data_IF_780146855163
#
_entry.id   IF_780146855163
#
_cell.length_a   1.000
_cell.length_b   1.000
_cell.length_c   1.000
_cell.angle_alpha   90.00
_cell.angle_beta   90.00
_cell.angle_gamma   90.00
#
_symmetry.space_group_name_H-M   'P 1'
#
loop_
_entity.id
_entity.type
_entity.pdbx_description
1 polymer ?
#
# COMPACT_ATOMS: atom_id res chain seq x y z
N UNK A 1 5.85 1.97 -2.75
CA UNK A 1 5.73 2.48 -1.63
C UNK A 1 6.51 2.40 -0.56
N UNK A 2 7.60 1.06 -0.80
CA UNK A 2 8.17 0.76 0.51
C UNK A 2 9.58 2.02 1.01
N UNK A 3 9.76 2.11 2.04
CA UNK A 3 11.28 3.25 2.08
C UNK A 3 12.32 1.95 2.53
N UNK A 4 13.42 2.44 2.17
CA UNK A 4 15.15 1.99 2.62
C UNK A 4 14.70 1.61 3.95
N UNK A 5 14.62 2.62 5.23
CA UNK A 5 14.37 2.31 6.62
C UNK A 5 13.08 2.29 6.99
N UNK A 6 12.77 1.56 8.58
CA UNK A 6 11.91 1.99 9.31
C UNK A 6 12.48 2.74 10.31
N UNK A 7 11.79 4.21 10.83
CA UNK A 7 11.78 4.95 11.64
C UNK A 7 11.30 5.14 12.77
N UNK A 8 12.05 5.31 13.90
CA UNK A 8 11.49 4.85 15.23
C UNK A 8 11.55 6.17 16.01
N UNK A 9 10.16 6.98 16.45
CA UNK A 9 9.90 7.83 16.92
C UNK A 9 9.63 7.96 18.54
N UNK A 10 9.77 8.84 19.44
CA UNK A 10 9.82 8.82 21.00
C UNK A 10 8.65 9.77 20.97
N UNK A 11 7.57 9.72 22.47
CA UNK A 11 6.46 9.88 22.80
C UNK A 11 6.44 11.60 21.88
N UNK A 12 7.03 12.50 21.70
CA UNK A 12 6.62 13.45 21.15
C UNK A 12 7.30 13.33 19.39
N UNK A 13 7.10 12.61 18.82
CA UNK A 13 7.58 12.48 17.74
C UNK A 13 8.59 12.76 17.55
N UNK A 14 9.35 12.60 18.09
CA UNK A 14 11.20 13.33 17.43
C UNK A 14 11.50 11.39 16.91
N UNK A 15 12.33 12.03 15.96
CA UNK A 15 13.44 10.20 15.17
C UNK A 15 14.26 10.27 16.96
N UNK A 16 14.30 8.83 17.18
CA UNK A 16 15.21 8.42 18.45
C UNK A 16 15.65 7.10 17.85
N UNK A 17 15.91 6.90 16.20
CA UNK A 17 16.79 6.24 15.37
C UNK A 17 16.16 5.67 14.28
N UNK A 18 16.85 4.88 13.49
CA UNK A 18 16.15 4.16 11.83
C UNK A 18 17.08 2.56 11.84
N UNK A 19 16.36 1.81 11.43
CA UNK A 19 16.73 0.39 11.19
C UNK A 19 16.31 0.35 9.85
N UNK A 20 17.45 0.07 9.29
CA UNK A 20 17.70 -0.21 7.66
C UNK A 20 16.78 -1.56 7.31
N UNK A 21 15.95 -1.55 6.18
CA UNK A 21 14.94 -2.31 5.74
C UNK A 21 15.59 -3.84 5.66
N UNK A 22 16.70 -3.70 4.70
CA UNK A 22 17.30 -5.41 4.78
C UNK A 22 17.85 -5.84 5.70
N UNK A 23 18.18 -5.11 7.01
CA UNK A 23 17.88 -5.95 8.47
C UNK A 23 16.68 -6.46 8.99
N UNK A 24 15.51 -6.04 8.38
CA UNK A 24 14.34 -6.68 9.51
C UNK A 24 13.84 -7.61 8.83
N UNK A 25 14.00 -7.79 7.57
CA UNK A 25 13.12 -9.26 7.12
C UNK A 25 13.69 -10.79 7.85
N UNK A 26 12.00 -10.85 8.39
CA UNK A 26 12.38 -12.40 9.70
C UNK A 26 12.67 -12.03 10.70
N UNK A 27 13.58 -11.15 11.15
CA UNK A 27 14.18 -10.64 12.45
C UNK A 27 13.07 -10.05 13.56
N UNK A 28 12.09 -10.95 13.72
CA UNK A 28 11.25 -10.47 14.70
C UNK A 28 11.70 -10.50 16.29
N UNK A 29 13.13 -10.74 16.54
CA UNK A 29 13.87 -10.30 17.72
C UNK A 29 13.91 -8.43 17.72
N UNK A 30 13.53 -8.32 16.90
CA UNK A 30 14.14 -6.41 17.15
C UNK A 30 12.43 -5.88 17.48
N UNK A 31 11.15 -6.51 17.72
CA UNK A 31 10.03 -6.19 18.26
C UNK A 31 9.95 -6.51 19.66
N UNK A 32 10.33 -7.03 20.27
CA UNK A 32 10.48 -7.99 21.71
C UNK A 32 10.87 -6.50 22.15
N UNK A 33 11.94 -5.74 21.54
CA UNK A 33 12.30 -4.88 22.54
C UNK A 33 11.73 -3.59 23.32
N UNK A 34 11.43 -3.39 24.54
CA UNK A 34 10.42 -2.33 25.31
C UNK A 34 10.23 -0.96 24.43
N UNK A 35 9.15 -1.12 24.27
CA UNK A 35 8.70 0.05 23.12
C UNK A 35 8.82 0.43 21.71
N UNK A 36 8.89 -0.60 21.58
CA UNK A 36 9.62 -0.40 19.72
C UNK A 36 8.66 -0.33 19.17
N UNK A 37 7.39 -1.45 19.66
CA UNK A 37 6.08 -1.20 18.53
C UNK A 37 5.37 0.34 18.56
N UNK A 38 5.49 1.29 19.63
CA UNK A 38 4.96 2.44 19.58
C UNK A 38 5.81 3.21 18.71
N UNK A 39 7.16 3.10 19.20
CA UNK A 39 8.04 3.70 18.12
C UNK A 39 7.90 3.76 16.41
N UNK A 40 7.93 2.46 16.17
CA UNK A 40 7.67 2.10 15.27
C UNK A 40 6.55 2.56 14.20
N UNK A 41 4.90 2.39 15.42
CA UNK A 41 3.58 3.33 14.80
C UNK A 41 3.47 4.46 14.56
N UNK A 42 4.26 5.33 15.80
CA UNK A 42 4.68 6.82 15.75
C UNK A 42 5.24 7.03 14.45
N UNK A 43 6.71 6.41 13.85
CA UNK A 43 6.91 6.55 12.92
C UNK A 43 6.16 6.12 11.37
N UNK A 44 5.52 5.21 11.41
CA UNK A 44 4.71 4.61 10.06
C UNK A 44 3.43 6.29 10.07
N UNK A 45 2.79 6.34 10.68
CA UNK A 45 1.86 7.31 11.29
C UNK A 45 2.53 8.84 11.15
N UNK A 46 3.58 9.21 10.74
CA UNK A 46 4.58 10.68 10.56
C UNK A 46 4.76 10.54 8.97
N UNK A 47 5.31 9.07 9.11
CA UNK A 47 6.40 9.43 7.79
C UNK A 47 5.72 9.36 6.25
N UNK A 48 5.63 10.21 4.95
CA UNK A 48 5.52 9.84 3.42
C UNK A 48 5.81 8.32 3.17
N UNK A 49 5.18 7.45 2.73
CA UNK A 49 5.14 6.69 1.68
C UNK A 49 6.15 6.91 0.51
N UNK A 50 6.79 6.19 0.12
CA UNK A 50 7.65 5.91 -1.17
C UNK A 50 6.96 6.99 -2.04
N UNK A 51 6.97 7.68 -3.18
CA UNK A 51 6.35 7.93 -4.31
C UNK A 51 6.16 6.56 -5.26
N UNK A 52 5.37 6.15 -5.25
CA UNK A 52 5.08 5.11 -6.28
C UNK A 52 5.73 5.28 -7.92
N UNK A 53 6.77 4.89 -8.68
CA UNK A 53 7.42 5.01 -9.41
C UNK A 53 8.23 3.94 -10.24
N UNK A 54 8.80 3.85 -11.06
CA UNK A 54 9.76 2.98 -12.02
C UNK A 54 10.60 2.11 -11.57
N UNK A 55 10.85 2.99 -10.23
CA UNK A 55 12.30 2.38 -9.10
C UNK A 55 11.84 2.09 -7.64
N UNK A 56 12.05 0.98 -7.24
CA UNK A 56 11.96 0.52 -6.19
C UNK A 56 13.02 0.66 -5.46
N UNK A 57 13.20 0.97 -4.24
CA UNK A 57 14.65 0.50 -2.85
C UNK A 57 15.31 -0.73 -3.20
N UNK A 58 16.95 -0.56 -3.18
CA UNK A 58 17.74 -1.10 -3.25
C UNK A 58 17.74 -2.38 -2.46
N UNK A 59 17.43 -2.21 -1.19
CA UNK A 59 17.15 -3.25 -0.09
C UNK A 59 16.17 -4.10 -0.82
N UNK A 60 15.25 -3.78 -1.60
CA UNK A 60 14.27 -4.91 -1.86
C UNK A 60 14.72 -5.39 -3.65
N UNK A 61 15.32 -4.43 -4.63
CA UNK A 61 15.97 -5.03 -5.71
C UNK A 61 17.54 -5.52 -5.67
N UNK A 62 18.29 -5.42 -4.34
CA UNK A 62 19.38 -5.78 -4.79
C UNK A 62 19.95 -7.23 -3.10
N UNK A 63 19.13 -6.34 -2.65
CA UNK A 63 19.37 -7.45 -1.10
C UNK A 63 18.13 -7.96 0.11
N UNK A 64 17.13 -8.12 -1.11
CA UNK A 64 15.95 -8.69 -0.34
C UNK A 64 16.45 -9.63 0.14
N UNK A 65 16.33 -10.38 1.59
CA UNK A 65 16.56 -11.53 2.48
C UNK A 65 18.14 -11.86 2.13
N UNK A 66 18.90 -10.50 2.74
CA UNK A 66 20.44 -10.56 2.55
C UNK A 66 21.11 -11.66 2.90
N UNK A 67 21.96 -12.76 2.48
CA UNK A 67 22.82 -13.57 3.19
C UNK A 67 23.73 -12.50 4.25
N UNK A 68 23.33 -13.97 5.54
CA UNK A 68 24.51 -13.30 6.45
C UNK A 68 25.81 -13.11 6.09
N UNK A 69 26.38 -14.25 5.42
CA UNK A 69 27.87 -14.11 5.25
C UNK A 69 27.91 -12.56 4.21
N UNK A 70 27.24 -12.31 3.18
CA UNK A 70 27.25 -11.49 2.28
C UNK A 70 26.58 -10.38 2.37
N UNK A 71 25.97 -9.51 3.36
CA UNK A 71 25.01 -8.82 3.75
C UNK A 71 24.49 -7.75 2.69
N UNK A 72 25.16 -7.46 1.84
CA UNK A 72 24.99 -7.15 0.41
C UNK A 72 24.43 -6.81 -0.59
N UNK A 73 24.31 -8.32 -0.48
CA UNK A 73 23.82 -9.01 -1.68
C UNK A 73 22.63 -9.95 -1.26
N UNK A 74 21.33 -9.95 -2.04
CA UNK A 74 20.25 -10.63 -1.50
C UNK A 74 19.33 -10.61 -2.86
N UNK A 75 18.55 -11.09 -2.61
CA UNK A 75 17.39 -11.71 -4.07
C UNK A 75 16.74 -10.21 -4.69
N UNK A 76 16.07 -10.22 -5.55
CA UNK A 76 15.62 -9.20 -5.94
C UNK A 76 13.81 -9.15 -6.45
N UNK A 77 13.37 -8.43 -6.04
CA UNK A 77 11.62 -8.53 -5.80
C UNK A 77 11.36 -8.26 -6.81
N UNK A 78 11.48 -7.31 -7.69
CA UNK A 78 11.74 -6.53 -9.12
C UNK A 78 11.24 -7.66 -9.88
N UNK A 79 12.75 -8.13 -10.18
CA UNK A 79 12.96 -9.14 -10.67
C UNK A 79 11.77 -10.72 -10.67
N UNK A 80 11.78 -11.23 -9.81
CA UNK A 80 11.00 -11.91 -8.70
C UNK A 80 9.33 -11.50 -9.43
N UNK A 81 9.17 -10.56 -9.17
CA UNK A 81 7.62 -10.09 -9.89
C UNK A 81 7.09 -10.67 -11.23
N UNK A 82 8.33 -9.82 -11.75
CA UNK A 82 8.40 -10.28 -13.18
C UNK A 82 8.20 -11.46 -13.58
N UNK A 83 8.99 -12.60 -13.13
CA UNK A 83 9.31 -13.62 -13.51
C UNK A 83 8.00 -14.25 -12.93
N UNK A 84 7.72 -14.05 -11.71
CA UNK A 84 5.68 -14.64 -11.41
C UNK A 84 5.30 -14.49 -12.11
N UNK A 85 4.70 -13.22 -12.31
CA UNK A 85 4.36 -12.75 -13.92
C UNK A 85 4.20 -13.74 -15.04
N UNK A 86 5.12 -14.02 -15.66
CA UNK A 86 5.57 -15.58 -16.65
C UNK A 86 5.20 -16.12 -16.07
N UNK A 87 5.64 -17.22 -15.22
CA UNK A 87 5.28 -18.25 -14.36
C UNK A 87 3.82 -18.32 -14.33
N UNK A 88 2.63 -17.16 -13.68
CA UNK A 88 1.31 -17.25 -13.48
C UNK A 88 1.06 -17.08 -14.80
N UNK A 89 1.44 -17.22 -16.48
CA UNK A 89 0.62 -17.04 -17.81
C UNK A 89 0.00 -15.57 -17.55
N UNK A 90 0.29 -14.55 -17.12
CA UNK A 90 -0.50 -13.29 -17.32
C UNK A 90 -0.04 -12.46 -18.41
N UNK A 91 -0.75 -12.30 -18.94
CA UNK A 91 -0.82 -11.28 -20.20
C UNK A 91 -0.19 -10.20 -20.23
N UNK A 92 0.51 -9.67 -21.44
CA UNK A 92 1.15 -8.73 -21.44
C UNK A 92 0.23 -7.29 -21.44
N UNK A 93 1.13 -6.02 -20.72
CA UNK A 93 0.57 -4.72 -21.01
C UNK A 93 -0.50 -4.30 -21.31
N UNK A 94 -0.45 -4.38 -22.80
CA UNK A 94 -1.44 -4.16 -23.81
C UNK A 94 -2.84 -4.79 -23.61
N UNK A 95 -2.47 -6.06 -23.31
CA UNK A 95 -3.83 -6.98 -23.38
C UNK A 95 -4.93 -6.15 -22.15
N UNK A 96 -4.21 -6.01 -20.79
CA UNK A 96 -4.65 -5.06 -20.03
C UNK A 96 -5.56 -3.97 -19.74
N UNK A 97 -4.63 -3.36 -20.51
CA UNK A 97 -5.45 -2.28 -21.48
C UNK A 97 -6.44 -2.50 -22.18
N UNK A 98 -6.56 -3.18 -23.13
CA UNK A 98 -7.85 -3.61 -23.74
C UNK A 98 -9.04 -4.28 -22.90
N UNK A 99 -8.73 -5.48 -21.92
CA UNK A 99 -9.95 -5.37 -20.77
C UNK A 99 -10.41 -4.19 -20.34
N UNK A 100 -9.23 -3.47 -19.97
CA UNK A 100 -9.82 -2.00 -18.96
C UNK A 100 -10.72 -1.20 -20.03
N UNK A 101 -10.49 -1.37 -21.54
CA UNK A 101 -11.51 -0.06 -21.99
C UNK A 101 -10.33 0.45 -22.34
N UNK A 102 -9.01 0.67 -21.83
CA UNK A 102 -8.27 2.08 -22.11
C UNK A 102 -7.60 1.84 -23.90
N UNK A 103 -7.22 3.15 -24.20
CA UNK A 103 -6.34 3.26 -25.39
C UNK A 103 -5.20 2.32 -25.40
N UNK A 104 -4.80 1.48 -26.24
CA UNK A 104 -3.76 0.60 -26.90
C UNK A 104 -2.95 0.88 -27.92
N UNK A 105 -1.27 0.46 -27.87
CA UNK A 105 -0.88 0.76 -28.61
C UNK A 105 0.13 -0.58 -29.28
N UNK A 106 0.38 -0.21 -30.71
CA UNK A 106 1.26 -1.87 -31.48
C UNK A 106 2.53 -1.29 -31.80
N UNK A 107 3.13 0.28 -31.34
CA UNK A 107 5.18 0.56 -31.40
C UNK A 107 4.97 0.94 -30.32
N UNK A 108 6.03 1.28 -30.02
CA UNK A 108 6.60 2.10 -28.81
C UNK A 108 6.17 3.34 -28.88
N UNK A 109 6.49 4.08 -30.28
CA UNK A 109 5.95 5.41 -30.87
C UNK A 109 4.35 5.71 -30.35
N UNK A 110 3.56 4.97 -30.76
CA UNK A 110 2.45 5.02 -30.63
C UNK A 110 2.00 4.82 -29.12
N UNK A 111 2.54 4.15 -28.11
CA UNK A 111 3.16 4.29 -26.68
C UNK A 111 3.38 5.35 -26.26
N UNK A 112 4.24 6.14 -26.56
CA UNK A 112 4.76 7.56 -26.28
C UNK A 112 3.61 8.44 -26.70
N UNK A 113 3.15 8.36 -27.86
CA UNK A 113 2.23 9.83 -28.26
C UNK A 113 0.91 9.18 -27.38
N UNK A 114 0.66 7.75 -27.01
CA UNK A 114 -0.67 7.81 -25.76
C UNK A 114 -0.36 8.90 -24.38
N UNK A 115 0.88 9.23 -23.87
CA UNK A 115 1.54 9.89 -22.78
C UNK A 115 0.56 8.97 -21.49
N UNK A 116 0.67 8.36 -21.73
CA UNK A 116 -0.08 7.12 -20.86
C UNK A 116 1.56 6.90 -19.40
N UNK A 117 2.19 7.00 -19.60
CA UNK A 117 3.99 6.98 -18.84
C UNK A 117 5.21 7.73 -19.55
N UNK A 118 5.88 8.34 -18.48
CA UNK A 118 7.24 9.14 -19.17
C UNK A 118 7.82 9.08 -20.19
N UNK A 119 8.59 9.27 -21.27
CA UNK A 119 8.97 9.33 -22.49
C UNK A 119 9.94 8.13 -22.51
N UNK A 120 10.65 8.97 -21.24
CA UNK A 120 12.28 7.94 -20.61
C UNK A 120 11.86 6.34 -20.27
N UNK A 121 10.62 6.46 -20.19
CA UNK A 121 10.43 4.88 -19.54
C UNK A 121 10.28 4.38 -20.50
N UNK A 122 9.29 4.88 -21.65
CA UNK A 122 8.87 4.08 -22.87
C UNK A 122 10.22 3.32 -23.80
N UNK A 123 11.72 4.61 -23.14
CA UNK A 123 12.78 4.56 -23.85
C UNK A 123 13.29 2.80 -23.61
N UNK A 124 13.39 3.17 -22.17
CA UNK A 124 14.00 2.06 -21.30
C UNK A 124 13.04 0.39 -21.33
N UNK A 125 12.03 0.70 -21.67
CA UNK A 125 10.85 -0.72 -22.14
C UNK A 125 11.34 -0.82 -23.82
N UNK A 126 11.61 -0.43 -24.52
CA UNK A 126 11.61 -0.48 -25.84
C UNK A 126 13.88 -1.05 -25.85
N UNK A 127 14.31 -0.86 -25.02
CA UNK A 127 15.73 -1.22 -25.08
C UNK A 127 15.81 -3.00 -24.54
N UNK A 128 14.41 -3.56 -23.99
CA UNK A 128 14.20 -4.79 -23.01
C UNK A 128 12.97 -5.53 -24.30
N UNK A 129 12.08 -5.17 -24.17
CA UNK A 129 11.37 -5.65 -25.35
C UNK A 129 11.52 -5.56 -26.59
N UNK A 130 10.97 -6.56 -27.46
CA UNK A 130 10.50 -6.28 -29.27
C UNK A 130 10.00 -5.87 -29.47
N UNK A 131 8.86 -6.02 -28.61
CA UNK A 131 7.39 -5.89 -28.85
C UNK A 131 6.79 -5.15 -28.03
N UNK A 132 5.91 -4.17 -28.12
CA UNK A 132 4.69 -3.75 -27.33
C UNK A 132 3.76 -4.62 -26.30
N UNK A 133 3.77 -5.60 -26.98
CA UNK A 133 3.26 -6.44 -26.81
C UNK A 133 2.96 -7.59 -25.83
N UNK A 134 5.17 -7.89 -25.45
CA UNK A 134 5.82 -8.46 -24.54
C UNK A 134 5.67 -8.05 -23.74
N UNK A 135 5.71 -6.44 -23.46
CA UNK A 135 5.39 -5.54 -22.07
C UNK A 135 4.91 -6.34 -21.21
N UNK A 136 5.76 -7.33 -19.95
CA UNK A 136 4.87 -7.19 -18.73
C UNK A 136 4.51 -6.65 -17.96
N UNK A 137 2.97 -6.95 -17.58
CA UNK A 137 2.04 -5.91 -17.10
C UNK A 137 2.54 -5.58 -15.45
N UNK A 138 3.43 -5.62 -14.85
CA UNK A 138 3.89 -5.44 -13.54
C UNK A 138 4.77 -4.28 -13.61
N UNK A 139 5.75 -4.32 -14.55
CA UNK A 139 6.83 -3.00 -14.96
C UNK A 139 5.86 -1.79 -15.18
N UNK A 140 5.05 -2.27 -16.24
CA UNK A 140 4.66 -1.20 -17.44
C UNK A 140 3.16 -0.22 -16.00
N UNK A 141 2.39 -1.00 -15.67
CA UNK A 141 1.25 -0.58 -15.01
C UNK A 141 2.04 -0.06 -13.34
N UNK A 142 3.35 0.01 -13.08
CA UNK A 142 3.96 0.98 -12.21
C UNK A 142 4.40 2.23 -12.81
N UNK A 143 4.71 1.80 -14.06
CA UNK A 143 5.62 3.20 -14.46
C UNK A 143 4.15 4.24 -14.90
N UNK A 144 2.87 4.23 -14.94
CA UNK A 144 2.16 4.80 -15.50
C UNK A 144 1.69 6.20 -14.52
N UNK A 145 1.75 6.55 -15.68
CA UNK A 145 0.85 8.52 -14.75
C UNK A 145 0.22 8.04 -13.85
N UNK A 146 0.47 8.51 -12.73
CA UNK A 146 -1.19 8.72 -11.62
C UNK A 146 -2.50 9.47 -12.05
N UNK A 147 -3.28 9.10 -11.67
CA UNK A 147 -4.55 9.40 -11.62
C UNK A 147 -4.14 10.34 -10.32
N UNK A 148 -5.19 11.96 -10.86
CA UNK A 148 -5.13 13.41 -9.90
C UNK A 148 -5.05 13.04 -8.63
N UNK A 149 -5.54 12.11 -8.00
CA UNK A 149 -6.29 11.81 -6.84
C UNK A 149 -5.95 10.35 -6.35
N UNK A 150 -5.17 9.82 -7.18
CA UNK A 150 -4.57 8.27 -7.27
C UNK A 150 -2.95 8.01 -6.80
N UNK A 151 -2.91 6.89 -6.54
CA UNK A 151 -1.41 6.22 -6.37
C UNK A 151 -1.29 5.55 -7.40
N UNK A 152 -1.98 5.05 -8.21
CA UNK A 152 -1.46 4.49 -9.36
C UNK A 152 -1.77 4.76 -10.67
N UNK A 153 -1.84 4.22 -11.67
CA UNK A 153 -2.46 4.94 -13.07
C UNK A 153 -3.45 4.08 -13.29
N UNK A 154 -4.48 4.50 -14.85
CA UNK A 154 -5.51 4.21 -14.81
C UNK A 154 -5.73 1.95 -14.95
N UNK A 155 -4.44 1.45 -15.56
CA UNK A 155 -4.76 0.08 -15.63
C UNK A 155 -4.93 -0.65 -14.19
N UNK A 156 -3.69 -0.20 -13.26
CA UNK A 156 -3.87 -0.85 -12.22
C UNK A 156 -5.52 -0.34 -11.26
N UNK A 157 -5.82 0.70 -11.77
CA UNK A 157 -7.06 1.71 -11.01
C UNK A 157 -8.09 0.68 -11.22
N UNK A 158 -8.15 0.63 -12.65
CA UNK A 158 -9.35 -1.09 -13.10
C UNK A 158 -9.16 -2.00 -12.53
N UNK A 159 -7.75 -2.92 -12.72
CA UNK A 159 -7.77 -3.91 -12.17
C UNK A 159 -7.65 -3.50 -10.76
N UNK A 160 -7.31 -3.14 -9.23
CA UNK A 160 -7.87 -2.89 -8.84
C UNK A 160 -9.51 -2.72 -7.94
N UNK A 161 -9.97 -1.68 -8.96
CA UNK A 161 -11.60 -1.18 -8.62
C UNK A 161 -12.00 -2.61 -8.88
N UNK A 162 -12.21 -3.34 -10.05
CA UNK A 162 -12.70 -5.08 -10.51
C UNK A 162 -12.46 -5.89 -9.20
N UNK A 163 -10.88 -6.10 -8.82
CA UNK A 163 -11.15 -6.82 -7.64
C UNK A 163 -11.99 -6.48 -6.31
N UNK A 164 -11.92 -5.13 -5.81
CA UNK A 164 -11.74 -4.96 -4.27
C UNK A 164 -13.82 -5.54 -4.91
N UNK A 165 -14.16 -4.38 -5.94
CA UNK A 165 -15.87 -4.66 -6.91
C UNK A 165 -16.29 -5.72 -6.01
N UNK A 166 -15.54 -6.69 -6.73
CA UNK A 166 -15.90 -8.49 -6.35
C UNK A 166 -15.63 -8.71 -5.25
N UNK A 167 -14.56 -8.20 -4.33
CA UNK A 167 -14.70 -8.50 -3.21
C UNK A 167 -16.30 -8.41 -2.33
N UNK A 168 -16.48 -7.16 -2.44
CA UNK A 168 -17.75 -6.26 -1.99
C UNK A 168 -18.69 -6.81 -2.04
N UNK A 169 -18.97 -7.18 -3.67
CA UNK A 169 -20.45 -7.65 -3.87
C UNK A 169 -20.43 -9.00 -3.38
N UNK A 170 -19.51 -9.71 -3.95
CA UNK A 170 -19.77 -11.41 -3.59
C UNK A 170 -19.61 -11.90 -2.69
N UNK A 171 -19.10 -11.05 -1.76
CA UNK A 171 -19.05 -11.52 0.20
C UNK A 171 -20.39 -10.99 0.61
N UNK A 172 -21.03 -12.22 1.26
CA UNK A 172 -22.24 -12.44 1.83
C UNK A 172 -22.03 -11.67 3.05
N UNK A 173 -21.00 -11.83 3.68
CA UNK A 173 -20.96 -11.52 5.04
C UNK A 173 -20.39 -10.30 5.21
N UNK A 174 -20.15 -9.19 3.81
CA UNK A 174 -19.74 -7.68 3.70
C UNK A 174 -20.96 -6.96 4.46
N UNK A 175 -20.05 -6.16 5.70
CA UNK A 175 -20.33 -6.12 7.22
C UNK A 175 -21.37 -4.90 6.56
N UNK A 176 -21.93 -4.54 5.26
CA UNK A 176 -22.81 -3.61 5.08
C UNK A 176 -24.76 -3.64 4.35
N UNK A 177 -24.30 -5.49 3.86
CA UNK A 177 -25.31 -6.57 3.69
C UNK A 177 -26.52 -5.96 4.81
N UNK A 178 -27.63 -5.59 4.02
CA UNK A 178 -29.14 -6.16 4.44
C UNK A 178 -29.69 -7.44 4.31
N UNK A 179 -28.99 -8.68 4.38
CA UNK A 179 -29.73 -10.06 3.69
C UNK A 179 -29.78 -10.26 5.27
N UNK A 180 -31.15 -11.61 5.58
CA UNK A 180 -31.54 -12.23 6.63
C UNK A 180 -30.17 -12.47 7.59
N UNK A 181 -30.58 -12.36 8.61
CA UNK A 181 -29.87 -12.83 9.82
C UNK A 181 -29.15 -14.43 9.60
N UNK A 182 -28.00 -15.08 9.64
CA UNK A 182 -27.06 -13.97 10.93
C UNK A 182 -26.16 -13.61 9.95
N UNK A 183 -26.43 -13.04 8.46
CA UNK A 183 -25.36 -11.97 7.73
C UNK A 183 -25.51 -10.77 8.00
N UNK A 184 -26.27 -10.11 8.44
CA UNK A 184 -26.42 -8.56 8.69
C UNK A 184 -26.09 -8.26 10.01
N UNK A 185 -25.54 -7.19 9.97
CA UNK A 185 -25.58 -6.12 11.51
C UNK A 185 -26.75 -5.15 11.71
N UNK A 186 -27.04 -4.66 12.56
CA UNK A 186 -28.35 -4.00 13.21
C UNK A 186 -27.49 -2.32 13.07
N UNK A 187 -28.70 -1.42 13.11
CA UNK A 187 -28.31 -0.20 12.24
C UNK A 187 -27.36 0.32 13.20
N UNK A 188 -27.36 0.23 14.69
CA UNK A 188 -26.97 0.44 15.55
C UNK A 188 -25.58 0.11 15.61
N UNK A 189 -24.89 -1.35 15.62
CA UNK A 189 -23.72 -1.54 15.22
C UNK A 189 -23.38 -1.32 14.00
N UNK A 190 -24.03 -0.93 12.74
CA UNK A 190 -23.42 -0.37 11.60
C UNK A 190 -22.96 0.65 12.28
N UNK A 191 -23.70 1.53 12.83
CA UNK A 191 -23.23 3.63 13.34
C UNK A 191 -22.13 3.04 13.97
N UNK A 192 -21.83 2.20 15.34
CA UNK A 192 -21.06 2.17 15.55
C UNK A 192 -19.31 2.02 15.03
N UNK A 193 -19.63 0.83 14.00
CA UNK A 193 -18.58 0.69 13.07
C UNK A 193 -18.36 1.67 11.95
N UNK A 194 -19.33 2.71 11.53
CA UNK A 194 -18.88 3.56 11.19
C UNK A 194 -18.08 4.64 11.41
N UNK A 195 -17.67 4.90 12.99
CA UNK A 195 -17.21 5.99 13.31
C UNK A 195 -16.01 5.67 14.00
N UNK A 196 -15.74 4.28 13.87
CA UNK A 196 -13.95 4.15 14.08
C UNK A 196 -13.63 4.39 12.70
N UNK A 197 -12.07 4.27 13.14
CA UNK A 197 -10.96 4.94 12.70
C UNK A 197 -9.46 4.14 13.06
N UNK A 198 -8.84 4.60 11.79
CA UNK A 198 -7.33 3.97 12.30
C UNK A 198 -6.50 4.64 13.58
N UNK A 199 -7.14 5.48 13.77
CA UNK A 199 -6.66 6.62 14.88
C UNK A 199 -6.92 5.91 15.80
N UNK A 200 -8.24 5.53 15.94
CA UNK A 200 -9.08 5.06 17.36
C UNK A 200 -8.73 3.71 17.80
N UNK A 201 -8.02 3.06 16.47
CA UNK A 201 -7.62 1.51 16.80
C UNK A 201 -6.33 1.49 17.47
N UNK A 202 -5.20 2.56 16.73
CA UNK A 202 -4.08 3.07 17.56
C UNK A 202 -4.27 3.64 18.43
N UNK A 203 -4.66 4.30 19.20
CA UNK A 203 -4.71 4.91 19.86
C UNK A 203 -5.51 3.80 20.90
N UNK A 204 -6.43 2.63 21.03
CA UNK A 204 -6.39 1.98 21.94
C UNK A 204 -5.73 0.80 22.49
N UNK A 205 -5.10 0.86 21.17
CA UNK A 205 -3.82 -0.91 21.22
C UNK A 205 -2.16 -0.76 21.32
N UNK A 206 -2.42 0.79 21.76
CA UNK A 206 -0.59 1.35 21.90
C UNK A 206 -0.57 1.90 22.94
N UNK A 207 0.68 1.68 23.56
CA UNK A 207 0.67 1.91 25.42
C UNK A 207 1.16 3.07 25.81
N UNK A 208 1.90 4.05 25.00
CA UNK A 208 2.63 5.40 25.02
C UNK A 208 2.28 5.91 23.77
N UNK A 209 1.18 6.30 24.13
CA UNK A 209 0.38 7.22 22.52
C UNK A 209 -0.32 7.90 23.02
N UNK A 210 0.11 9.78 23.52
CA UNK A 210 -0.91 10.48 23.89
C UNK A 210 -1.76 11.04 22.74
N UNK A 211 -1.38 11.01 21.27
CA UNK A 211 -1.83 12.09 20.21
C UNK A 211 -1.37 11.35 18.93
N UNK A 212 -2.74 11.29 17.90
CA UNK A 212 -2.21 10.84 16.78
C UNK A 212 -3.19 12.21 15.43
N UNK A 213 -2.74 12.25 14.75
CA UNK A 213 -3.31 12.46 13.56
C UNK A 213 -5.04 11.57 13.51
N UNK A 214 -6.05 12.15 12.82
CA UNK A 214 -7.16 11.81 12.62
C UNK A 214 -8.20 10.76 11.22
N UNK A 215 -6.41 11.21 10.43
CA UNK A 215 -6.48 10.88 9.21
C UNK A 215 -4.99 10.40 8.78
N UNK A 216 -4.89 8.57 9.88
CA UNK A 216 -3.38 8.53 9.49
C UNK A 216 -2.67 8.14 8.29
N UNK A 217 -3.94 7.69 7.46
CA UNK A 217 -2.75 7.84 5.94
C UNK A 217 -2.74 8.88 5.32
N UNK A 218 -3.05 10.08 6.00
CA UNK A 218 -2.61 11.62 5.40
C UNK A 218 -1.49 11.75 6.35
N UNK A 219 -0.73 13.07 5.94
CA UNK A 219 0.37 13.46 6.23
C UNK A 219 -0.39 14.59 7.27
N UNK A 220 0.35 15.08 8.33
CA UNK A 220 -0.01 16.14 9.84
C UNK A 220 0.03 17.23 8.81
N UNK A 221 0.35 17.56 7.63
CA UNK A 221 0.68 18.62 6.86
C UNK A 221 -1.18 18.90 6.14
N UNK A 222 -1.40 17.92 5.79
CA UNK A 222 -2.54 18.17 5.62
C UNK A 222 -3.76 19.08 5.96
N UNK A 223 -4.33 20.17 5.50
CA UNK A 223 -5.55 20.69 6.46
C UNK A 223 -6.16 20.14 7.31
N UNK A 224 -6.51 20.26 7.95
CA UNK A 224 -7.41 19.43 9.23
C UNK A 224 -7.20 18.36 9.39
N UNK A 225 -5.52 17.82 9.55
CA UNK A 225 -4.97 16.87 9.44
C UNK A 225 -4.03 16.86 11.08
N UNK A 226 -4.06 17.58 11.47
CA UNK A 226 -3.06 18.09 12.69
C UNK A 226 -3.28 16.71 14.27
N UNK A 227 -2.31 16.84 15.02
CA UNK A 227 -2.50 15.81 15.63
C UNK A 227 -3.53 16.42 17.01
N UNK A 228 -4.24 15.07 17.43
CA UNK A 228 -4.76 15.50 18.73
C UNK A 228 -5.13 14.39 19.44
N UNK A 229 -5.06 14.67 21.13
CA UNK A 229 -5.10 13.76 22.17
C UNK A 229 -6.10 12.63 21.58
N UNK A 230 -5.58 11.49 22.00
CA UNK A 230 -6.24 10.07 22.46
C UNK A 230 -7.51 10.05 22.56
N UNK A 231 -7.82 10.82 23.72
CA UNK A 231 -9.33 10.84 24.44
C UNK A 231 -9.98 11.49 23.34
N UNK A 232 -9.64 12.37 22.81
CA UNK A 232 -10.79 12.84 21.61
C UNK A 232 -10.91 12.51 20.48
N UNK A 233 -10.64 11.49 20.28
CA UNK A 233 -10.83 10.62 18.96
C UNK A 233 -12.20 9.57 20.09
N UNK A 234 -12.89 9.55 19.39
CA UNK A 234 -14.12 8.42 19.59
C UNK A 234 -13.64 6.85 19.15
N UNK A 235 -13.61 5.78 20.21
CA UNK A 235 -13.66 4.43 19.61
C UNK A 235 -14.44 4.03 19.36
N UNK A 236 -14.49 2.14 19.42
CA UNK A 236 -15.43 1.75 18.81
C UNK A 236 -16.57 1.57 19.93
N UNK A 237 -18.06 2.28 19.65
CA UNK A 237 -19.17 1.67 20.70
C UNK A 237 -19.56 0.36 20.49
N UNK A 238 -19.33 -0.74 22.21
CA UNK A 238 -19.80 -1.78 21.72
C UNK A 238 -21.40 -2.34 22.95
N UNK A 239 -21.68 -1.46 23.09
CA UNK A 239 -23.21 -1.21 23.59
C UNK A 239 -24.16 -1.77 22.80
N UNK A 240 -23.91 -1.50 21.28
CA UNK A 240 -25.03 -2.24 20.33
C UNK A 240 -24.99 -3.75 20.30
N UNK A 241 -23.91 -4.54 21.18
CA UNK A 241 -23.64 -6.06 21.14
C UNK A 241 -23.75 -6.79 22.56
N UNK A 242 -24.40 -5.72 23.48
CA UNK A 242 -25.06 -5.94 24.76
C UNK A 242 -25.82 -7.31 24.46
N UNK A 243 -25.46 -8.61 24.81
CA UNK A 243 -27.25 -9.50 24.89
C UNK A 243 -27.80 -9.25 26.16
N UNK A 244 -28.99 -9.27 25.94
CA UNK A 244 -29.97 -9.04 27.56
C UNK A 244 -30.13 -10.51 28.18
#
# INVERSE_FOLDING_TARGET
>A
MVQSRLVRMNANFQEVGTIPLRTTFFKAGNIYKQGMIDELVRGMATLPGKKISDSVTPDLSQSLFPNPKTPQFGHDLVSLNIQRGRDHGINGYMEWRKLCKLPTANSFEALKKLNVMPSQVVDKLKSVYESVADIDLYPAGLSENRSADGLVGKTFSCILAEQFGRLRTGDRFWYENDLPLPSRLTNEQLKAIRQTSMASIICSTTTNLKAIQPRVFETITQLGNKRVDCSSIPGLDLQPWRRA
#
